data_IF_802593556387
#
_entry.id   IF_802593556387
#
_cell.length_a   1.000
_cell.length_b   1.000
_cell.length_c   1.000
_cell.angle_alpha   90.00
_cell.angle_beta   90.00
_cell.angle_gamma   90.00
#
_symmetry.space_group_name_H-M   'P 1'
#
loop_
_entity.id
_entity.type
_entity.pdbx_description
1 polymer ?
#
# COMPACT_ATOMS: atom_id res chain seq x y z
N UNK A 1 -5.44 0.18 15.58
CA UNK A 1 -5.00 -0.59 16.61
C UNK A 1 -3.76 -0.59 17.04
N UNK A 2 -3.03 -0.64 17.80
CA UNK A 2 -1.55 -0.15 18.67
C UNK A 2 -0.56 -1.09 17.44
N UNK A 3 -0.27 -0.39 16.15
CA UNK A 3 1.06 -0.93 15.12
C UNK A 3 1.35 0.54 15.17
N UNK A 4 2.81 0.18 14.12
CA UNK A 4 3.84 1.26 13.97
C UNK A 4 3.58 2.54 13.34
N UNK A 5 2.75 1.97 12.58
CA UNK A 5 1.77 3.76 11.99
C UNK A 5 1.09 4.19 12.55
N UNK A 6 1.07 4.05 14.21
CA UNK A 6 0.83 5.32 15.32
C UNK A 6 2.05 6.25 15.92
N UNK A 7 3.18 6.45 14.73
CA UNK A 7 4.32 7.50 14.85
C UNK A 7 4.13 8.40 16.23
N UNK A 8 2.93 8.81 16.82
CA UNK A 8 2.51 9.99 17.27
C UNK A 8 3.43 10.22 18.52
N UNK A 9 4.20 11.03 18.53
CA UNK A 9 5.62 11.24 20.06
C UNK A 9 6.42 9.97 20.29
N UNK A 10 6.69 9.11 19.07
CA UNK A 10 7.88 8.57 19.11
C UNK A 10 9.61 9.19 18.56
N UNK A 11 10.45 8.98 18.97
CA UNK A 11 11.48 9.47 19.24
C UNK A 11 12.39 8.44 18.17
N UNK A 12 13.70 9.17 17.26
CA UNK A 12 14.59 8.16 16.95
C UNK A 12 14.53 7.80 14.94
N UNK A 13 13.46 8.47 14.60
CA UNK A 13 13.05 8.32 13.13
C UNK A 13 13.95 8.31 12.50
N UNK A 14 15.16 9.67 12.81
CA UNK A 14 15.83 10.40 11.81
C UNK A 14 15.20 11.84 11.60
N UNK A 15 15.81 12.38 10.44
CA UNK A 15 15.81 13.64 9.52
C UNK A 15 14.48 13.78 8.48
N UNK A 16 13.56 15.12 8.55
CA UNK A 16 12.72 15.10 7.71
C UNK A 16 13.33 15.28 6.13
N UNK A 17 13.49 14.11 5.25
CA UNK A 17 13.57 14.00 4.29
C UNK A 17 12.45 14.67 3.30
N UNK A 18 12.88 16.25 3.26
CA UNK A 18 11.99 16.69 2.55
C UNK A 18 12.58 17.44 1.04
N UNK A 19 11.78 17.18 -0.31
CA UNK A 19 12.19 18.24 -1.29
C UNK A 19 11.18 19.23 -2.02
N UNK A 20 11.77 20.35 -2.69
CA UNK A 20 10.84 21.37 -2.89
C UNK A 20 10.26 21.33 -4.11
N UNK A 21 10.49 20.22 -4.87
CA UNK A 21 10.44 20.15 -6.30
C UNK A 21 9.54 18.41 -6.67
N UNK A 22 8.59 18.01 -5.52
CA UNK A 22 8.46 16.45 -5.55
C UNK A 22 7.03 16.36 -6.66
N UNK A 23 7.47 15.05 -7.26
CA UNK A 23 6.33 15.05 -8.59
C UNK A 23 5.17 14.44 -7.83
N UNK A 24 4.00 14.16 -8.09
CA UNK A 24 2.76 13.68 -6.95
C UNK A 24 3.09 12.40 -7.60
N UNK A 25 3.56 11.71 -8.46
CA UNK A 25 4.07 10.38 -8.91
C UNK A 25 5.64 10.36 -8.98
N UNK A 26 6.81 9.60 -8.33
CA UNK A 26 7.50 9.27 -8.69
C UNK A 26 8.10 8.45 -9.70
N UNK A 27 6.95 7.54 -10.13
CA UNK A 27 7.29 6.34 -10.70
C UNK A 27 5.40 6.26 -11.60
N UNK A 28 5.57 5.86 -12.84
CA UNK A 28 4.29 5.21 -13.30
C UNK A 28 3.19 4.52 -13.05
N UNK A 29 3.76 3.24 -12.01
CA UNK A 29 3.09 2.06 -11.08
C UNK A 29 2.44 3.27 -9.76
N UNK A 30 2.93 4.12 -9.41
CA UNK A 30 2.31 5.10 -8.24
C UNK A 30 0.99 5.39 -8.73
N UNK A 31 0.58 6.02 -9.92
CA UNK A 31 -0.43 6.77 -10.55
C UNK A 31 -1.60 5.73 -10.95
N UNK A 32 -1.64 4.33 -10.90
CA UNK A 32 -1.72 3.03 -11.46
C UNK A 32 -2.20 2.08 -9.76
N UNK A 33 -1.26 2.43 -9.04
CA UNK A 33 -2.35 2.03 -7.38
C UNK A 33 -3.42 3.06 -7.16
N UNK A 34 -3.14 4.51 -7.13
CA UNK A 34 -4.24 5.32 -6.66
C UNK A 34 -5.20 5.00 -7.50
N UNK A 35 -5.70 4.94 -9.11
CA UNK A 35 -6.25 4.30 -10.04
C UNK A 35 -7.38 3.22 -9.04
N UNK A 36 -6.08 2.21 -9.34
CA UNK A 36 -6.65 0.77 -8.28
C UNK A 36 -7.67 1.49 -7.23
N UNK A 37 -7.31 2.27 -5.92
CA UNK A 37 -7.88 2.33 -5.09
C UNK A 37 -9.41 2.75 -5.71
N UNK A 38 -8.94 4.04 -5.67
CA UNK A 38 -10.43 4.36 -6.51
C UNK A 38 -11.63 3.81 -7.10
N UNK A 39 -11.10 2.96 -8.20
CA UNK A 39 -11.92 2.08 -8.82
C UNK A 39 -12.43 0.90 -7.92
N UNK A 40 -11.64 0.59 -6.62
CA UNK A 40 -12.29 -0.20 -5.96
C UNK A 40 -13.32 0.67 -4.91
N UNK A 41 -12.79 1.75 -4.16
CA UNK A 41 -13.80 2.83 -3.77
C UNK A 41 -14.98 2.98 -4.42
N UNK A 42 -15.15 3.45 -5.68
CA UNK A 42 -16.09 3.73 -6.36
C UNK A 42 -17.48 2.58 -6.42
N UNK A 43 -16.81 0.76 -6.76
CA UNK A 43 -17.79 0.53 -6.65
C UNK A 43 -18.14 -0.52 -5.17
N UNK A 44 -17.42 0.03 -4.12
CA UNK A 44 -17.80 -0.50 -2.91
C UNK A 44 -16.97 -1.38 -2.49
N UNK A 45 -16.22 -2.15 -3.09
CA UNK A 45 -15.38 -3.07 -2.69
C UNK A 45 -14.45 -2.96 -1.51
N UNK A 46 -13.93 -1.61 -1.53
CA UNK A 46 -13.24 -1.02 -0.07
C UNK A 46 -13.55 0.15 0.47
N UNK A 47 -14.02 -0.06 1.20
CA UNK A 47 -14.08 1.34 2.12
C UNK A 47 -13.17 2.12 2.83
N UNK A 48 -12.80 3.42 3.34
CA UNK A 48 -11.64 4.15 3.72
C UNK A 48 -10.88 3.71 5.05
N UNK A 49 -12.11 2.84 5.62
CA UNK A 49 -11.91 2.56 6.84
C UNK A 49 -10.86 1.28 6.58
N UNK A 50 -11.33 0.36 5.88
CA UNK A 50 -10.71 -0.86 5.36
C UNK A 50 -9.52 -0.92 4.98
N UNK A 51 -9.70 0.16 3.97
CA UNK A 51 -8.23 1.05 3.18
C UNK A 51 -7.01 1.33 4.30
N UNK A 52 -7.29 2.16 5.49
CA UNK A 52 -6.59 2.78 6.15
C UNK A 52 -6.06 1.36 6.77
N UNK A 53 -6.80 0.29 7.78
CA UNK A 53 -6.75 -0.88 8.40
C UNK A 53 -6.03 -1.96 7.69
N UNK A 54 -6.03 -1.87 6.55
CA UNK A 54 -4.83 -2.81 5.20
C UNK A 54 -3.84 -2.46 5.93
N UNK A 55 -3.24 -1.05 5.26
CA UNK A 55 -1.71 -0.32 5.78
C UNK A 55 -1.36 -0.24 7.39
N UNK A 56 -2.41 -0.46 7.89
CA UNK A 56 -1.78 -0.37 10.34
C UNK A 56 -1.54 -1.69 9.84
N UNK A 57 -2.16 -2.96 8.91
CA UNK A 57 -1.52 -4.71 9.37
C UNK A 57 -0.51 -4.96 8.76
N UNK A 58 0.02 -3.76 7.89
CA UNK A 58 1.63 -3.91 7.59
C UNK A 58 2.77 -4.57 8.52
N UNK A 59 3.83 -5.00 7.82
CA UNK A 59 4.77 -5.32 8.68
C UNK A 59 5.25 -4.67 8.83
N UNK A 60 5.93 -4.02 10.54
CA UNK A 60 6.24 -2.71 11.16
C UNK A 60 7.61 -2.26 10.13
N UNK A 61 8.37 -3.09 9.79
CA UNK A 61 9.86 -3.16 8.80
C UNK A 61 9.67 -2.54 7.74
N UNK A 62 8.78 -3.36 7.09
CA UNK A 62 8.43 -3.15 5.97
C UNK A 62 7.52 -1.34 5.36
N UNK A 63 6.33 -1.35 6.15
CA UNK A 63 5.79 0.14 6.62
C UNK A 63 6.62 1.06 6.86
N UNK A 64 7.79 1.19 7.62
CA UNK A 64 9.07 2.35 8.33
C UNK A 64 9.73 2.20 6.67
N UNK A 65 10.30 1.68 5.97
CA UNK A 65 11.13 1.34 5.00
C UNK A 65 10.47 1.53 3.36
N UNK A 66 9.53 1.24 3.13
CA UNK A 66 8.21 1.32 1.84
C UNK A 66 8.56 2.55 1.32
N UNK A 67 8.07 2.65 0.35
CA UNK A 67 7.57 4.06 -0.08
C UNK A 67 6.22 3.93 -0.05
N UNK A 68 5.30 5.25 0.02
CA UNK A 68 4.18 5.64 0.67
C UNK A 68 2.93 4.90 -0.81
N UNK A 69 3.39 4.84 -1.85
CA UNK A 69 2.54 4.13 -2.24
C UNK A 69 2.57 2.19 -2.51
N UNK A 70 3.22 1.84 -1.81
CA UNK A 70 3.53 0.55 -1.60
C UNK A 70 2.99 0.15 -0.45
N UNK A 71 2.77 1.46 0.64
CA UNK A 71 1.68 1.02 1.49
C UNK A 71 0.26 1.16 1.00
N UNK A 72 -0.43 1.84 -0.14
CA UNK A 72 -1.62 2.02 -0.92
C UNK A 72 -1.50 0.65 -1.14
N UNK A 73 -0.73 -0.37 -2.25
CA UNK A 73 -1.34 -1.16 -2.62
C UNK A 73 -0.80 -2.61 -2.10
N UNK A 74 0.13 -2.73 -0.77
CA UNK A 74 -0.45 -3.63 0.38
C UNK A 74 -1.48 -3.79 0.42
N UNK A 75 -2.11 -2.54 1.29
CA UNK A 75 -3.75 -2.17 1.53
C UNK A 75 -4.42 -2.84 0.39
N UNK A 76 -4.83 -2.97 -1.00
CA UNK A 76 -5.35 -2.96 -1.83
C UNK A 76 -5.00 -4.47 -2.07
N UNK A 77 -3.91 -4.99 -2.29
CA UNK A 77 -3.89 -6.29 -2.08
C UNK A 77 -4.79 -7.38 -1.31
N UNK A 78 -4.53 -6.79 0.16
CA UNK A 78 -4.82 -7.37 1.62
C UNK A 78 -6.10 -7.58 1.51
N UNK A 79 -6.89 -6.37 0.47
CA UNK A 79 -8.70 -6.49 0.59
C UNK A 79 -9.32 -7.05 -0.19
N UNK A 80 -8.34 -7.19 -1.12
CA UNK A 80 -8.85 -7.95 -2.31
C UNK A 80 -8.33 -9.69 -2.25
N UNK A 81 -7.50 -10.12 -1.70
CA UNK A 81 -7.62 -11.17 -1.05
C UNK A 81 -8.66 -12.09 0.04
N UNK A 82 -8.97 -10.84 1.13
CA UNK A 82 -10.16 -11.01 1.83
C UNK A 82 -11.59 -10.78 1.42
N UNK A 83 -11.46 -10.10 0.39
CA UNK A 83 -12.94 -10.47 -0.21
C UNK A 83 -12.95 -11.49 -1.23
N UNK A 84 -12.02 -12.41 -1.27
CA UNK A 84 -11.51 -13.61 -2.14
C UNK A 84 -12.31 -12.91 -3.83
N UNK A 85 -11.41 -12.10 -4.46
CA UNK A 85 -11.78 -11.70 -5.47
C UNK A 85 -10.16 -11.93 -6.26
N UNK A 86 -9.07 -11.66 -5.55
CA UNK A 86 -7.99 -11.86 -5.74
C UNK A 86 -7.01 -11.99 -4.64
N UNK A 87 -6.67 -13.21 -5.05
CA UNK A 87 -5.91 -14.24 -3.35
C UNK A 87 -3.97 -13.85 -4.12
N UNK A 88 -3.49 -13.45 -2.60
CA UNK A 88 -2.25 -13.25 -2.86
C UNK A 88 -1.36 -14.66 -3.86
N UNK A 89 -1.67 -16.01 -3.81
CA UNK A 89 -1.26 -16.69 -4.54
C UNK A 89 -1.42 -16.79 -6.00
N UNK A 90 -2.53 -15.89 -6.54
CA UNK A 90 -2.53 -15.80 -7.73
C UNK A 90 -1.54 -14.50 -8.03
N UNK A 91 -1.64 -13.78 -7.26
CA UNK A 91 -1.14 -12.37 -7.71
C UNK A 91 0.64 -13.00 -7.55
N UNK A 92 1.08 -13.88 -6.69
CA UNK A 92 2.62 -14.29 -6.62
C UNK A 92 2.63 -15.35 -7.78
N UNK A 93 1.98 -16.13 -8.43
CA UNK A 93 1.74 -16.61 -9.39
C UNK A 93 2.16 -15.74 -11.27
N UNK A 94 1.24 -14.50 -10.96
CA UNK A 94 1.44 -14.20 -11.87
C UNK A 94 2.42 -13.15 -11.82
N UNK A 95 3.41 -12.75 -10.82
CA UNK A 95 4.67 -12.15 -10.35
C UNK A 95 5.67 -13.22 -10.88
N UNK A 96 6.06 -14.57 -11.00
CA UNK A 96 6.67 -15.49 -11.08
C UNK A 96 6.72 -15.75 -12.86
N UNK A 97 5.50 -16.19 -13.59
CA UNK A 97 5.55 -16.19 -15.33
C UNK A 97 6.04 -14.44 -15.49
N UNK A 98 6.16 -13.44 -14.90
CA UNK A 98 6.18 -12.22 -15.69
C UNK A 98 7.71 -11.92 -15.47
N UNK A 99 8.12 -12.73 -14.03
CA UNK A 99 9.77 -12.60 -13.86
C UNK A 99 10.08 -13.66 -15.03
N UNK A 100 10.06 -14.64 -15.15
CA UNK A 100 10.68 -15.75 -16.05
C UNK A 100 10.27 -15.25 -17.76
N UNK A 101 10.01 -14.24 -18.13
CA UNK A 101 9.86 -13.41 -19.23
C UNK A 101 10.70 -12.19 -19.70
#
# INVERSE_FOLDING_TARGET
>A
MNGIHDLGGMHGLGEIHYRAQELAFADEWEGRVLAMFLSLFAIGTINLHAFRHGMERMNAAHYLSSSYYEHWLASVEKNLDEAGIVSTAEIEARMAQLKGN
#
